data_IF_980725708533
#
_entry.id   IF_980725708533
#
_cell.length_a   1.000
_cell.length_b   1.000
_cell.length_c   1.000
_cell.angle_alpha   90.00
_cell.angle_beta   90.00
_cell.angle_gamma   90.00
#
_symmetry.space_group_name_H-M   'P 1'
#
loop_
_entity.id
_entity.type
_entity.pdbx_description
1 polymer ?
#
# COMPACT_ATOMS: atom_id res chain seq x y z
N UNK A 1 -11.80 -14.76 -18.17
CA UNK A 1 -12.08 -13.59 -17.16
C UNK A 1 -11.10 -13.28 -16.75
N UNK A 2 -10.55 -11.69 -17.36
CA UNK A 2 -8.99 -11.67 -17.03
C UNK A 2 -8.50 -11.08 -15.30
N UNK A 3 -7.71 -11.90 -14.81
CA UNK A 3 -7.04 -11.84 -13.78
C UNK A 3 -6.40 -10.90 -13.50
N UNK A 4 -5.70 -9.78 -14.58
CA UNK A 4 -4.99 -8.74 -14.46
C UNK A 4 -5.59 -7.72 -13.29
N UNK A 5 -4.27 -7.16 -12.56
CA UNK A 5 -4.14 -6.53 -11.51
C UNK A 5 -4.88 -4.92 -12.26
N UNK A 6 -4.86 -4.70 -13.23
CA UNK A 6 -5.24 -3.07 -14.03
C UNK A 6 -6.47 -3.36 -13.63
N UNK A 7 -7.70 -4.41 -13.34
CA UNK A 7 -8.97 -4.44 -12.97
C UNK A 7 -9.40 -3.62 -12.19
N UNK A 8 -8.41 -3.42 -10.71
CA UNK A 8 -8.22 -3.05 -9.64
C UNK A 8 -7.62 -1.75 -9.55
N UNK A 9 -7.37 -1.06 -11.21
CA UNK A 9 -6.29 0.04 -10.72
C UNK A 9 -5.23 0.04 -10.79
N UNK A 10 -4.50 -1.27 -10.28
CA UNK A 10 -3.06 -1.23 -10.05
C UNK A 10 -2.17 -1.02 -11.31
N UNK A 11 -1.07 -0.39 -11.19
CA UNK A 11 -0.17 0.22 -12.37
C UNK A 11 0.89 -0.61 -11.65
N UNK A 12 2.21 -1.32 -12.46
CA UNK A 12 3.18 -1.63 -12.64
C UNK A 12 4.08 -0.53 -12.00
N UNK A 13 4.72 -1.12 -11.23
CA UNK A 13 5.85 -0.19 -10.60
C UNK A 13 5.09 0.38 -9.01
N UNK A 14 4.13 0.90 -9.16
CA UNK A 14 3.41 1.74 -8.39
C UNK A 14 3.41 0.59 -7.20
N UNK A 15 3.05 1.31 -5.87
CA UNK A 15 2.42 1.02 -4.48
C UNK A 15 1.54 0.89 -4.12
N UNK A 16 0.45 0.32 -3.14
CA UNK A 16 -0.47 0.29 -2.98
C UNK A 16 -0.81 -0.15 -1.61
N UNK A 17 -1.45 0.31 -0.61
CA UNK A 17 -2.29 -0.18 0.48
C UNK A 17 -3.29 -1.26 0.40
N UNK A 18 -3.30 -2.33 1.60
CA UNK A 18 -3.75 -3.11 1.32
C UNK A 18 -4.27 -4.13 2.55
N UNK A 19 -5.23 -4.74 2.67
CA UNK A 19 -4.82 -5.94 3.99
C UNK A 19 -5.07 -7.06 3.74
N UNK A 20 -3.77 -7.34 3.66
CA UNK A 20 -3.41 -9.02 3.80
C UNK A 20 -4.19 -9.93 4.78
N UNK A 21 -4.97 -11.01 4.61
CA UNK A 21 -5.49 -11.78 5.11
C UNK A 21 -4.83 -13.16 4.54
N UNK A 22 -4.50 -13.84 5.93
CA UNK A 22 -3.67 -15.10 5.76
C UNK A 22 -4.14 -15.89 6.90
N UNK A 23 -4.23 -17.66 6.92
CA UNK A 23 -4.45 -18.78 7.78
C UNK A 23 -3.58 -19.67 7.52
N UNK A 24 -3.39 -19.99 9.17
CA UNK A 24 -2.29 -21.37 9.22
C UNK A 24 -2.86 -22.55 8.76
N UNK A 25 -2.55 -23.35 9.28
CA UNK A 25 -3.12 -24.72 8.95
C UNK A 25 -4.32 -24.97 9.92
N UNK A 26 -3.79 -24.91 11.13
CA UNK A 26 -4.75 -25.01 12.19
C UNK A 26 -6.27 -24.31 11.67
N UNK A 27 -6.19 -23.25 10.97
CA UNK A 27 -7.80 -22.30 10.42
C UNK A 27 -7.48 -21.27 10.96
N UNK A 28 -6.71 -20.96 11.72
CA UNK A 28 -6.11 -19.52 12.36
C UNK A 28 -6.34 -18.92 11.66
N UNK A 29 -7.45 -17.43 11.05
CA UNK A 29 -7.09 -16.24 10.56
C UNK A 29 -6.51 -15.09 11.26
N UNK A 30 -5.67 -14.53 10.27
CA UNK A 30 -5.16 -13.12 10.54
C UNK A 30 -5.55 -12.19 9.24
N UNK A 31 -4.94 -10.93 10.00
CA UNK A 31 -5.18 -10.00 8.93
C UNK A 31 -4.65 -8.76 9.36
N UNK A 32 -3.56 -7.52 8.58
CA UNK A 32 -2.68 -6.87 8.48
C UNK A 32 -2.93 -6.06 7.70
N UNK A 33 -2.39 -4.70 7.85
CA UNK A 33 -1.99 -3.91 6.46
C UNK A 33 -0.84 -3.72 6.64
N UNK A 34 -0.83 -3.68 4.93
CA UNK A 34 0.75 -3.90 4.34
C UNK A 34 0.63 -3.56 3.00
N UNK A 35 1.76 -2.48 2.83
CA UNK A 35 1.64 -1.89 1.30
C UNK A 35 2.41 -3.23 0.49
N UNK A 36 1.82 -3.15 -0.65
CA UNK A 36 1.51 -4.08 -1.59
C UNK A 36 2.33 -3.42 -3.62
N UNK A 37 3.29 -3.78 -3.65
CA UNK A 37 4.24 -3.41 -4.89
C UNK A 37 3.60 -4.18 -6.41
N UNK A 38 3.18 -3.96 -6.83
CA UNK A 38 2.73 -4.60 -8.45
C UNK A 38 3.90 -4.56 -9.41
N UNK A 39 4.39 -5.65 -9.44
CA UNK A 39 5.42 -5.97 -10.45
C UNK A 39 5.46 -6.15 -12.06
N UNK A 40 4.00 -6.47 -12.12
CA UNK A 40 3.52 -6.53 -13.72
C UNK A 40 1.87 -6.85 -13.23
N UNK A 41 1.17 -7.38 -14.41
CA UNK A 41 -0.29 -7.46 -14.14
C UNK A 41 -0.65 -8.30 -13.77
N UNK A 42 0.54 -9.67 -13.18
CA UNK A 42 -0.18 -10.66 -12.24
C UNK A 42 0.98 -10.57 -11.10
N UNK A 43 1.92 -10.09 -10.99
CA UNK A 43 2.88 -10.40 -9.76
C UNK A 43 3.01 -9.46 -8.86
N UNK A 44 2.94 -9.49 -7.63
CA UNK A 44 3.01 -8.82 -6.59
C UNK A 44 4.65 -8.65 -5.86
N UNK A 45 4.85 -7.71 -5.07
CA UNK A 45 5.40 -8.06 -3.71
C UNK A 45 5.15 -7.32 -2.97
N UNK A 46 5.98 -7.83 -1.91
CA UNK A 46 5.65 -7.12 -0.36
C UNK A 46 6.22 -7.23 0.26
N UNK A 47 7.34 -6.39 1.42
CA UNK A 47 7.98 -6.50 2.29
C UNK A 47 7.40 -6.95 3.64
N UNK A 48 7.59 -7.97 4.58
CA UNK A 48 7.15 -8.64 5.66
C UNK A 48 8.29 -8.53 6.53
N UNK A 49 8.12 -8.12 7.69
CA UNK A 49 8.68 -8.09 9.27
C UNK A 49 8.99 -9.66 9.98
N UNK A 50 9.49 -9.98 9.91
CA UNK A 50 10.39 -11.30 10.74
C UNK A 50 9.15 -11.63 11.91
N UNK A 51 9.22 -12.18 11.97
CA UNK A 51 8.31 -12.69 13.76
C UNK A 51 6.97 -12.85 13.81
N UNK A 52 6.64 -12.00 12.32
CA UNK A 52 4.89 -11.11 12.08
C UNK A 52 4.01 -12.61 11.88
N UNK A 53 2.91 -12.74 12.39
CA UNK A 53 1.85 -13.94 12.30
C UNK A 53 1.67 -14.25 10.52
N UNK A 54 1.39 -13.08 10.05
CA UNK A 54 1.30 -12.77 8.32
C UNK A 54 2.30 -14.18 7.90
N UNK A 55 3.41 -13.68 8.03
CA UNK A 55 5.05 -14.01 7.23
C UNK A 55 5.17 -15.53 7.93
N UNK A 56 4.73 -15.75 9.04
CA UNK A 56 4.57 -17.15 9.93
C UNK A 56 3.49 -18.11 8.63
N UNK A 57 2.44 -17.49 8.62
CA UNK A 57 1.55 -18.11 8.15
C UNK A 57 1.29 -18.45 6.61
N UNK A 58 2.30 -17.28 5.89
CA UNK A 58 2.39 -17.60 3.82
C UNK A 58 3.46 -18.48 3.93
N UNK A 59 5.06 -18.61 5.12
CA UNK A 59 5.72 -19.29 4.90
C UNK A 59 5.05 -21.15 5.03
N UNK A 60 4.24 -21.02 5.99
CA UNK A 60 3.48 -22.36 6.30
C UNK A 60 2.38 -22.79 5.34
N UNK A 61 2.07 -22.00 4.55
CA UNK A 61 1.07 -22.23 3.41
C UNK A 61 1.30 -22.28 1.97
N UNK A 62 2.14 -21.31 2.08
CA UNK A 62 2.43 -20.52 0.69
C UNK A 62 1.06 -19.54 -0.31
N UNK A 63 0.01 -19.34 0.77
CA UNK A 63 -1.00 -18.02 0.16
C UNK A 63 -1.50 -17.17 0.89
N UNK A 64 -1.91 -16.31 0.70
CA UNK A 64 -2.41 -15.38 1.19
C UNK A 64 -3.41 -14.40 0.20
N UNK A 65 -4.27 -13.69 0.79
CA UNK A 65 -5.32 -12.90 0.09
C UNK A 65 -4.57 -11.72 0.38
N UNK A 66 -4.79 -10.28 -0.45
CA UNK A 66 -4.83 -9.07 -0.77
C UNK A 66 -6.44 -8.94 -0.79
N UNK A 67 -6.71 -7.96 0.63
CA UNK A 67 -8.01 -7.06 -0.33
C UNK A 67 -8.74 -5.50 -0.22
N UNK A 68 -8.84 -5.31 -0.78
CA UNK A 68 -9.17 -3.59 -1.53
C UNK A 68 -9.95 -2.97 -0.77
N UNK A 69 -9.69 -2.17 -0.14
CA UNK A 69 -10.78 -1.73 0.56
C UNK A 69 -10.34 0.20 0.21
N UNK A 70 -11.01 1.01 0.81
CA UNK A 70 -11.14 2.65 1.40
C UNK A 70 -11.34 2.56 2.43
N UNK A 71 -11.53 1.68 3.44
CA UNK A 71 -12.33 1.61 5.02
C UNK A 71 -11.45 1.99 6.02
N UNK A 72 -11.06 3.13 5.77
CA UNK A 72 -10.15 3.26 7.40
C UNK A 72 -10.10 2.67 8.80
N UNK A 73 -11.65 2.37 9.20
CA UNK A 73 -11.73 1.50 10.38
C UNK A 73 -11.10 0.17 10.31
N UNK A 74 -11.22 -0.14 8.89
CA UNK A 74 -10.85 -1.51 8.81
C UNK A 74 -8.93 -1.73 8.81
N UNK A 75 -8.54 -0.97 8.41
CA UNK A 75 -7.13 -0.52 8.51
C UNK A 75 -6.26 -0.27 9.73
N UNK A 76 -7.37 0.35 10.77
CA UNK A 76 -7.51 0.52 11.91
C UNK A 76 -7.62 -1.01 13.07
N UNK A 77 -8.53 -1.91 12.81
CA UNK A 77 -8.73 -2.71 13.14
C UNK A 77 -7.76 -4.01 12.82
N UNK A 78 -7.72 -4.06 11.54
CA UNK A 78 -6.42 -4.88 11.00
C UNK A 78 -4.88 -4.40 12.06
N UNK A 79 -4.38 -3.31 12.12
CA UNK A 79 -3.56 -3.01 12.71
C UNK A 79 -3.16 -3.25 13.86
N UNK A 80 -4.57 -2.81 14.83
CA UNK A 80 -4.57 -3.23 16.02
C UNK A 80 -4.18 -4.81 16.72
N UNK A 81 -5.00 -5.16 15.53
CA UNK A 81 -5.60 -6.60 16.26
C UNK A 81 -7.04 -6.96 16.26
N UNK A 82 -8.14 -6.32 16.54
CA UNK A 82 -8.95 -6.46 16.65
C UNK A 82 -9.66 -7.02 15.28
N UNK A 83 -9.67 -8.43 15.35
CA UNK A 83 -9.94 -9.14 14.43
C UNK A 83 -11.37 -9.44 14.51
N UNK A 84 -11.85 -9.36 15.59
CA UNK A 84 -13.43 -9.62 16.05
C UNK A 84 -14.52 -8.44 15.55
N UNK A 85 -14.01 -7.48 14.90
CA UNK A 85 -14.01 -6.15 14.48
C UNK A 85 -14.77 -6.49 12.77
N UNK A 86 -13.56 -7.48 12.34
CA UNK A 86 -13.42 -7.88 11.34
C UNK A 86 -14.10 -8.61 10.40
N UNK A 87 -15.24 -7.87 9.12
CA UNK A 87 -16.07 -9.55 8.61
C UNK A 87 -15.05 -10.45 7.87
N UNK A 88 -13.97 -11.44 8.45
CA UNK A 88 -13.53 -12.41 7.94
C UNK A 88 -13.97 -13.51 7.91
N UNK A 89 -14.03 -14.22 6.59
CA UNK A 89 -15.02 -15.46 5.75
C UNK A 89 -13.76 -16.31 5.28
N UNK A 90 -14.00 -17.48 6.23
CA UNK A 90 -12.82 -18.73 5.84
C UNK A 90 -14.13 -19.57 4.66
N UNK A 91 -12.77 -19.60 4.15
CA UNK A 91 -13.45 -20.25 2.20
C UNK A 91 -11.95 -21.49 2.00
N UNK A 92 -12.36 -22.85 2.25
CA UNK A 92 -11.06 -23.91 2.24
C UNK A 92 -9.76 -23.34 2.75
N UNK A 93 -8.93 -22.87 1.96
CA UNK A 93 -7.64 -22.88 2.42
C UNK A 93 -7.11 -21.38 2.58
N UNK A 94 -8.16 -20.49 2.79
CA UNK A 94 -7.97 -19.03 2.39
C UNK A 94 -8.77 -18.61 3.60
N UNK A 95 -8.48 -17.02 3.69
CA UNK A 95 -9.20 -15.63 4.16
C UNK A 95 -9.41 -14.69 3.80
N UNK A 96 -10.36 -13.89 3.64
CA UNK A 96 -10.47 -12.84 3.18
C UNK A 96 -11.87 -11.95 3.98
N UNK A 97 -11.99 -10.93 3.97
CA UNK A 97 -12.80 -9.63 4.00
C UNK A 97 -14.21 -10.00 3.22
N UNK A 98 -14.96 -10.03 3.78
CA UNK A 98 -16.36 -10.05 2.81
C UNK A 98 -16.76 -8.96 2.67
N UNK A 99 -16.31 -7.69 3.24
CA UNK A 99 -16.83 -6.30 2.87
C UNK A 99 -15.88 -5.53 2.24
N UNK A 100 -14.62 -6.26 1.75
CA UNK A 100 -13.48 -5.95 0.62
C UNK A 100 -14.33 -5.08 -0.47
N UNK A 101 -13.90 -3.88 -1.18
CA UNK A 101 -14.51 -3.68 -2.40
C UNK A 101 -14.25 -4.71 -3.62
N UNK A 102 -13.04 -4.96 -3.56
CA UNK A 102 -12.27 -6.66 -4.05
C UNK A 102 -11.24 -7.48 -3.52
N UNK A 103 -11.08 -8.49 -3.88
CA UNK A 103 -9.99 -8.95 -2.92
C UNK A 103 -9.12 -10.38 -4.18
N UNK A 104 -7.31 -10.23 -4.16
CA UNK A 104 -7.64 -11.41 -5.21
C UNK A 104 -6.69 -12.42 -3.89
N UNK A 105 -6.66 -13.61 -4.48
CA UNK A 105 -5.62 -14.60 -3.95
C UNK A 105 -4.48 -14.84 -4.75
N UNK A 106 -3.24 -14.98 -3.82
CA UNK A 106 -1.88 -14.78 -3.99
C UNK A 106 -1.36 -16.03 -3.71
N UNK A 107 -0.60 -16.81 -5.06
CA UNK A 107 -0.15 -18.06 -5.02
C UNK A 107 1.69 -17.30 -4.97
N UNK A 108 2.35 -17.79 -3.48
CA UNK A 108 3.66 -17.68 -3.13
C UNK A 108 4.73 -18.21 -4.39
N UNK A 109 5.47 -17.23 -4.81
CA UNK A 109 6.80 -17.56 -5.69
C UNK A 109 8.28 -17.79 -5.27
N UNK A 110 8.24 -16.51 -4.33
CA UNK A 110 9.35 -16.63 -3.66
C UNK A 110 8.78 -15.96 -2.05
N UNK A 111 10.19 -16.36 -1.56
CA UNK A 111 10.69 -15.37 -0.11
C UNK A 111 12.01 -15.46 0.07
N UNK A 112 12.57 -14.19 0.05
CA UNK A 112 13.76 -13.99 0.43
C UNK A 112 14.26 -12.95 1.14
N UNK A 113 14.78 -13.50 2.30
CA UNK A 113 16.08 -12.40 3.36
C UNK A 113 16.35 -10.81 2.57
N UNK A 114 15.91 -9.67 3.05
CA UNK A 114 16.40 -8.61 2.84
C UNK A 114 17.32 -8.65 4.04
N UNK A 115 18.90 -8.48 3.81
CA UNK A 115 20.07 -7.88 4.97
C UNK A 115 19.29 -6.29 5.10
N UNK A 116 19.34 -5.95 6.82
CA UNK A 116 19.06 -4.62 7.25
C UNK A 116 19.47 -3.85 6.29
N UNK A 117 18.81 -2.74 5.58
CA UNK A 117 19.14 -1.67 4.92
C UNK A 117 19.00 -0.72 6.28
N UNK A 118 19.77 0.72 6.18
CA UNK A 118 19.76 1.36 7.63
C UNK A 118 18.49 2.22 6.69
N UNK A 119 17.25 2.02 7.51
CA UNK A 119 16.33 2.93 7.03
C UNK A 119 16.02 3.36 8.31
N UNK A 120 15.50 5.35 8.73
CA UNK A 120 15.46 5.52 9.93
C UNK A 120 14.86 5.18 10.58
N UNK A 121 13.61 3.94 10.32
CA UNK A 121 13.10 3.15 11.50
C UNK A 121 12.46 1.88 11.70
N UNK A 122 13.76 1.25 11.61
CA UNK A 122 14.12 0.00 11.66
C UNK A 122 15.14 -0.75 11.54
N UNK A 123 16.30 -0.02 12.44
CA UNK A 123 17.78 -0.46 12.40
C UNK A 123 17.49 -1.88 12.87
N UNK A 124 18.28 -3.15 12.27
CA UNK A 124 18.34 -4.23 12.89
C UNK A 124 17.16 -5.20 12.39
N UNK A 125 16.04 -5.14 12.37
CA UNK A 125 14.58 -5.99 11.76
C UNK A 125 14.85 -6.87 10.05
N UNK A 126 14.83 -7.81 10.72
CA UNK A 126 14.33 -8.62 9.91
C UNK A 126 13.38 -8.55 9.09
N UNK A 127 13.58 -8.75 8.04
CA UNK A 127 12.63 -8.58 6.71
C UNK A 127 12.60 -9.59 5.80
N UNK A 128 11.37 -9.32 4.78
CA UNK A 128 11.69 -10.73 3.69
C UNK A 128 10.64 -10.20 2.45
N UNK A 129 11.40 -9.93 1.35
CA UNK A 129 10.71 -9.62 0.28
C UNK A 129 9.45 -11.03 0.14
N UNK A 130 8.38 -11.18 -0.08
CA UNK A 130 7.46 -11.99 -0.34
C UNK A 130 6.91 -11.74 -1.96
N UNK A 131 7.09 -12.54 -3.16
CA UNK A 131 6.80 -12.20 -4.15
C UNK A 131 5.42 -13.16 -4.74
N UNK A 132 4.62 -13.19 -4.99
CA UNK A 132 3.64 -13.89 -5.34
C UNK A 132 2.69 -13.83 -6.51
N UNK A 133 2.16 -14.85 -7.05
CA UNK A 133 1.19 -14.62 -8.09
C UNK A 133 -0.52 -14.22 -8.22
N UNK A 134 -0.79 -13.14 -8.55
CA UNK A 134 -2.49 -13.63 -8.24
C UNK A 134 -3.15 -14.27 -9.51
N UNK A 135 -3.53 -15.28 -8.75
CA UNK A 135 -4.29 -16.19 -9.02
C UNK A 135 -5.89 -16.60 -10.20
N UNK A 136 -6.46 -15.68 -8.86
CA UNK A 136 -8.19 -15.19 -8.66
C UNK A 136 -8.41 -13.77 -8.41
N UNK A 137 -9.33 -12.26 -8.91
CA UNK A 137 -9.57 -11.70 -8.92
C UNK A 137 -11.00 -12.09 -8.76
N UNK A 138 -11.54 -10.93 -7.48
CA UNK A 138 -13.14 -11.06 -6.98
C UNK A 138 -13.17 -9.98 -6.88
N UNK A 139 -13.83 -9.00 -7.59
CA UNK A 139 -14.77 -7.42 -8.07
C UNK A 139 -16.08 -7.74 -6.84
N UNK A 140 -16.16 -6.75 -5.65
CA UNK A 140 -17.26 -7.16 -5.09
C UNK A 140 -18.11 -5.53 -5.51
N UNK A 141 -17.31 -4.27 -5.74
CA UNK A 141 -17.88 -3.22 -5.73
C UNK A 141 -17.20 -2.68 -7.13
N UNK A 142 -18.29 -2.15 -7.91
CA UNK A 142 -18.18 -1.79 -9.33
C UNK A 142 -17.27 -0.95 -8.99
N UNK A 143 -16.29 -0.33 -9.99
CA UNK A 143 -14.96 0.36 -9.76
C UNK A 143 -14.02 0.18 -8.66
N UNK A 144 -13.53 -0.96 -8.10
CA UNK A 144 -12.96 -1.32 -7.27
C UNK A 144 -11.51 -0.39 -7.28
N UNK A 145 -11.22 0.40 -7.02
CA UNK A 145 -9.41 0.91 -6.93
C UNK A 145 -8.39 0.30 -6.02
N UNK A 146 -7.48 -0.16 -5.91
CA UNK A 146 -6.27 -0.08 -4.86
C UNK A 146 -6.09 1.22 -4.25
N UNK A 147 -6.02 1.15 -2.69
CA UNK A 147 -5.41 2.66 -2.59
C UNK A 147 -3.59 3.01 -3.09
N UNK A 148 -3.49 3.96 -3.41
CA UNK A 148 -2.65 4.76 -3.65
C UNK A 148 -1.90 6.12 -3.09
N UNK A 149 -1.49 6.22 -1.62
CA UNK A 149 -1.47 7.12 -1.00
C UNK A 149 -0.57 8.47 -1.70
N UNK A 150 0.11 8.16 -2.91
CA UNK A 150 0.82 9.47 -3.66
C UNK A 150 0.01 10.12 -4.06
N UNK A 151 -1.20 9.92 -4.80
CA UNK A 151 -2.43 10.45 -4.79
C UNK A 151 -2.68 11.93 -3.83
N UNK A 152 -2.80 11.30 -2.43
CA UNK A 152 -3.69 12.08 -1.79
C UNK A 152 -2.20 13.25 -1.22
N UNK A 153 -1.04 12.30 -1.31
CA UNK A 153 0.33 13.38 -0.89
C UNK A 153 0.22 14.36 -1.93
N UNK A 154 0.14 14.42 -2.99
CA UNK A 154 0.07 15.21 -4.49
C UNK A 154 -1.53 15.89 -4.28
N UNK A 155 -2.32 15.73 -3.53
CA UNK A 155 -3.79 16.70 -3.64
C UNK A 155 -3.29 17.60 -2.34
N UNK A 156 -2.39 17.24 -1.44
CA UNK A 156 -2.32 18.02 0.35
C UNK A 156 -1.12 19.07 -0.68
N UNK A 157 -0.25 18.76 -1.62
CA UNK A 157 0.53 19.84 -1.90
C UNK A 157 0.07 20.68 -3.00
N UNK A 158 -1.28 20.64 -3.86
CA UNK A 158 -1.87 21.50 -4.72
C UNK A 158 -2.99 22.01 -3.41
N UNK A 159 -3.21 21.91 -2.47
CA UNK A 159 -3.83 22.79 -0.99
C UNK A 159 -3.18 23.86 -1.00
N UNK A 160 -1.67 23.23 -0.64
CA UNK A 160 -0.54 24.47 -0.18
C UNK A 160 -0.98 25.36 -1.06
N UNK A 161 -0.12 24.67 -2.49
CA UNK A 161 0.43 25.73 -3.84
C UNK A 161 -0.80 27.51 -3.23
N UNK A 162 -2.03 26.83 -3.58
CA UNK A 162 -3.19 27.97 -3.58
C UNK A 162 -3.23 29.00 -2.26
N UNK A 163 -2.17 28.74 -1.15
CA UNK A 163 -1.73 29.20 -0.28
C UNK A 163 -0.50 30.23 -0.35
N UNK A 164 0.56 29.50 -1.08
CA UNK A 164 1.69 29.94 -0.88
C UNK A 164 2.11 31.42 -1.12
N UNK A 165 1.66 32.40 -2.14
CA UNK A 165 1.21 33.65 -2.82
C UNK A 165 0.86 34.25 -1.30
N UNK A 166 0.08 33.91 -0.14
CA UNK A 166 -0.74 34.65 1.03
C UNK A 166 -0.26 34.16 2.25
N UNK A 167 1.15 33.85 2.74
CA UNK A 167 1.57 33.37 3.98
C UNK A 167 2.29 34.05 3.98
N UNK A 168 3.16 33.67 5.54
CA UNK A 168 4.43 34.41 5.30
C UNK A 168 5.74 33.78 5.65
N UNK A 169 6.84 33.90 6.07
CA UNK A 169 8.24 33.21 5.89
C UNK A 169 7.85 32.00 6.63
N UNK A 170 7.68 32.12 7.97
CA UNK A 170 7.44 31.42 8.56
C UNK A 170 6.70 29.96 8.43
N UNK A 171 5.30 30.38 7.98
CA UNK A 171 4.55 29.40 7.35
C UNK A 171 5.06 28.69 5.92
N UNK A 172 5.98 29.53 5.10
CA UNK A 172 6.52 29.48 4.10
C UNK A 172 7.59 28.05 4.32
N UNK A 173 8.04 27.96 5.20
CA UNK A 173 9.60 26.62 5.34
C UNK A 173 8.58 25.48 5.60
N UNK A 174 7.26 25.70 6.82
CA UNK A 174 6.55 24.38 6.87
C UNK A 174 6.19 23.71 5.81
N UNK A 175 5.13 24.70 4.89
CA UNK A 175 4.90 24.42 3.31
C UNK A 175 6.14 23.51 2.71
N UNK A 176 7.17 24.23 3.19
CA UNK A 176 8.37 24.10 2.01
C UNK A 176 8.57 22.26 2.97
N UNK A 177 8.74 21.77 4.01
CA UNK A 177 8.90 20.74 4.55
C UNK A 177 8.34 19.48 4.48
N UNK A 178 6.78 20.25 4.14
CA UNK A 178 5.61 19.51 3.81
C UNK A 178 5.46 18.70 2.08
N UNK A 179 6.04 19.83 1.61
CA UNK A 179 6.02 19.31 -0.34
C UNK A 179 7.58 18.30 -0.10
N UNK A 180 8.37 18.26 0.47
CA UNK A 180 9.56 17.64 0.13
C UNK A 180 8.82 16.27 0.85
N UNK A 181 8.39 16.12 1.73
CA UNK A 181 8.19 14.85 2.74
C UNK A 181 7.26 14.45 1.38
N UNK A 182 5.71 14.95 1.38
CA UNK A 182 5.19 14.54 0.16
C UNK A 182 5.93 14.54 -1.16
N UNK A 183 6.88 14.72 -1.76
CA UNK A 183 7.53 14.52 -2.85
C UNK A 183 8.01 13.26 -2.10
N UNK A 184 9.09 12.86 -1.57
CA UNK A 184 9.41 11.90 -1.16
C UNK A 184 7.98 10.23 -0.83
N UNK A 185 7.19 10.98 -0.64
CA UNK A 185 6.10 9.56 -0.95
C UNK A 185 5.75 9.30 -2.07
N UNK A 186 5.81 10.30 -3.25
CA UNK A 186 5.39 10.41 -3.85
C UNK A 186 6.21 9.31 -5.06
N UNK A 187 7.55 9.55 -4.99
CA UNK A 187 8.66 9.00 -6.00
C UNK A 187 8.50 7.37 -5.35
N UNK A 188 8.46 7.38 -3.90
CA UNK A 188 7.96 5.75 -3.85
C UNK A 188 7.11 5.33 -3.84
N UNK A 189 6.17 5.79 -4.18
CA UNK A 189 4.76 5.14 -3.95
C UNK A 189 3.47 5.46 -4.85
N UNK A 190 4.04 6.46 -5.65
CA UNK A 190 2.63 6.92 -6.88
C UNK A 190 2.73 6.06 -8.33
N UNK A 191 1.99 6.19 -9.27
CA UNK A 191 2.03 6.25 -10.19
C UNK A 191 2.96 7.28 -11.02
N UNK A 192 2.71 6.80 -12.19
CA UNK A 192 4.00 7.59 -13.06
C UNK A 192 3.04 8.99 -13.42
N UNK A 193 2.05 9.03 -13.86
CA UNK A 193 0.95 10.58 -13.73
C UNK A 193 1.09 11.46 -12.86
N UNK A 194 1.21 10.79 -11.63
CA UNK A 194 1.34 11.41 -10.49
C UNK A 194 2.29 12.21 -10.66
N UNK A 195 3.48 11.57 -10.57
CA UNK A 195 5.01 11.70 -10.60
C UNK A 195 5.52 13.10 -11.77
N UNK A 196 4.60 12.81 -12.81
CA UNK A 196 5.08 13.88 -13.52
C UNK A 196 3.96 15.40 -13.14
N UNK A 197 2.98 15.09 -12.60
CA UNK A 197 2.28 15.70 -12.26
C UNK A 197 2.96 17.31 -11.20
N UNK A 198 3.64 16.15 -9.93
CA UNK A 198 4.19 16.72 -8.97
C UNK A 198 5.55 17.65 -9.44
N UNK A 199 6.26 16.37 -10.48
CA UNK A 199 7.26 17.31 -11.15
C UNK A 199 7.04 18.92 -11.62
N UNK A 200 5.59 19.36 -11.67
CA UNK A 200 5.41 20.38 -12.96
C UNK A 200 4.73 21.40 -11.77
N UNK A 201 4.29 20.21 -10.88
CA UNK A 201 3.86 21.49 -9.24
C UNK A 201 5.26 21.49 -8.60
N UNK A 202 6.30 21.21 -8.44
CA UNK A 202 7.34 21.87 -8.03
C UNK A 202 7.69 22.78 -8.57
N UNK A 203 7.60 22.79 -10.15
CA UNK A 203 8.41 23.99 -10.63
C UNK A 203 7.12 25.34 -10.53
N UNK A 204 5.91 24.95 -10.07
CA UNK A 204 5.29 26.06 -9.83
C UNK A 204 5.00 26.85 -8.23
N UNK A 205 5.69 26.00 -7.84
CA UNK A 205 5.81 26.44 -5.95
C UNK A 205 6.85 27.22 -5.91
N UNK A 206 8.40 27.10 -6.93
CA UNK A 206 9.27 27.76 -7.33
C UNK A 206 9.11 29.18 -7.83
N UNK A 207 8.23 29.41 -8.88
CA UNK A 207 7.66 30.45 -9.66
C UNK A 207 6.96 31.08 -8.02
N UNK A 208 6.50 30.71 -7.52
CA UNK A 208 5.75 31.11 -6.40
C UNK A 208 6.76 31.58 -4.86
N UNK A 209 7.80 31.11 -5.74
CA UNK A 209 8.64 31.54 -4.02
C UNK A 209 9.21 30.91 -3.39
N UNK A 210 8.77 29.36 -3.35
CA UNK A 210 8.99 28.42 -2.24
C UNK A 210 10.73 27.97 -2.72
N UNK A 211 11.46 27.98 -1.65
CA UNK A 211 12.43 27.42 -2.12
C UNK A 211 12.73 25.82 -2.19
N UNK A 212 12.43 25.49 -3.27
CA UNK A 212 12.66 24.10 -2.77
C UNK A 212 13.82 22.73 -3.70
#
# INVERSE_FOLDING_TARGET
MSFSLESIGMQPGARYEAIYTTMNKDGEMNAAPIGVKCINDYDVAARIFDGSKTLGNIKETGMFVINITDNPKIYADALYGNLENLELVKDDDIAYLKNADAYFICLVKSIEEIKAQKDHVNEGAKSYIVVAENIKITINKKGAKALNRGLYSFLESLVDYTRVDVIDDEKKEEYRARFLENERVIERVAESDVKEAMATLREKMIEKGLDL
#
